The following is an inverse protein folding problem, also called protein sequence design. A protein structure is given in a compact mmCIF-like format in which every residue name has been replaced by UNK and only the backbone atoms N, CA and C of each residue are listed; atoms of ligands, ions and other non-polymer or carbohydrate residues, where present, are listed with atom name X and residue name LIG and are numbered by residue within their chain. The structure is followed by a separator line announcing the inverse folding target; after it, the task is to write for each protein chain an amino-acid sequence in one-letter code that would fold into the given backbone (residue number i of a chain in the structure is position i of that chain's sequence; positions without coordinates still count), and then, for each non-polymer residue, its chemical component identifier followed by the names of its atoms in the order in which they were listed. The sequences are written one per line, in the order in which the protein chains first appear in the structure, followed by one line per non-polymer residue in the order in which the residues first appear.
data_IF_722993250935
#
_entry.id   IF_722993250935
#
_cell.length_a   1.000
_cell.length_b   1.000
_cell.length_c   1.000
_cell.angle_alpha   90.00
_cell.angle_beta   90.00
_cell.angle_gamma   90.00
#
_symmetry.space_group_name_H-M   'P 1'
#
loop_
_entity.id
_entity.type
_entity.pdbx_description
1 polymer ?
#
# COMPACT_ATOMS: atom_id res chain seq x y z
N UNK A 1 -22.51 7.86 -20.89
CA UNK A 1 -22.25 8.56 -19.36
C UNK A 1 -22.47 7.05 -18.92
N UNK A 2 -20.85 7.11 -17.69
CA UNK A 2 -20.48 5.86 -17.10
C UNK A 2 -21.86 5.48 -15.78
N UNK A 3 -22.11 6.92 -15.08
CA UNK A 3 -23.09 6.37 -14.16
C UNK A 3 -24.13 7.31 -14.31
N UNK A 4 -25.45 6.65 -14.09
CA UNK A 4 -26.95 6.94 -14.44
C UNK A 4 -27.34 7.78 -13.10
N UNK A 5 -26.87 8.42 -12.30
CA UNK A 5 -27.35 9.36 -11.43
C UNK A 5 -28.32 8.73 -10.51
N UNK A 6 -28.88 7.59 -10.50
CA UNK A 6 -30.02 7.13 -9.40
C UNK A 6 -29.33 6.80 -8.36
N UNK A 7 -30.05 6.57 -7.20
CA UNK A 7 -30.08 6.36 -6.07
C UNK A 7 -29.53 4.93 -5.71
N UNK A 8 -28.07 4.90 -4.78
CA UNK A 8 -27.08 3.40 -4.74
C UNK A 8 -27.76 2.85 -3.67
N UNK A 9 -27.99 1.82 -3.66
CA UNK A 9 -27.94 1.01 -2.48
C UNK A 9 -27.03 0.73 -1.33
N UNK A 10 -26.88 1.11 0.05
CA UNK A 10 -26.19 0.88 0.72
C UNK A 10 -25.57 -0.18 1.82
N UNK A 11 -24.80 -0.77 1.73
CA UNK A 11 -24.12 -2.55 2.18
C UNK A 11 -23.37 -2.77 2.37
N UNK A 12 -23.21 -3.71 2.64
CA UNK A 12 -21.46 -4.23 3.30
C UNK A 12 -20.84 -4.34 1.64
N UNK A 13 -20.06 -4.19 1.22
CA UNK A 13 -18.93 -4.38 0.29
C UNK A 13 -18.13 -5.54 1.03
N UNK A 14 -17.72 -6.56 0.20
CA UNK A 14 -16.78 -7.32 1.17
C UNK A 14 -15.80 -7.87 -0.34
N UNK A 15 -14.46 -8.39 0.14
CA UNK A 15 -14.05 -9.22 -1.31
C UNK A 15 -14.12 -10.62 -0.99
N UNK A 16 -14.73 -11.31 -1.91
CA UNK A 16 -14.46 -12.66 -1.64
C UNK A 16 -13.37 -13.52 -2.65
N UNK A 17 -12.82 -13.99 -1.73
CA UNK A 17 -11.76 -15.04 -2.06
C UNK A 17 -12.31 -16.34 -3.37
N UNK A 18 -12.38 -16.60 -4.36
CA UNK A 18 -12.75 -17.56 -4.80
C UNK A 18 -11.34 -18.49 -5.64
N UNK A 19 -10.58 -19.97 -4.84
CA UNK A 19 -9.88 -20.22 -5.43
C UNK A 19 -10.12 -21.40 -6.44
N UNK A 20 -9.66 -21.03 -8.01
CA UNK A 20 -9.64 -22.51 -8.83
C UNK A 20 -8.92 -23.35 -7.69
N UNK A 21 -9.82 -24.47 -7.87
CA UNK A 21 -8.85 -25.65 -7.52
C UNK A 21 -7.91 -26.36 -8.29
N UNK A 22 -6.79 -26.11 -7.93
CA UNK A 22 -5.40 -26.12 -8.86
C UNK A 22 -4.51 -26.22 -7.97
N UNK A 23 -3.52 -27.21 -7.68
CA UNK A 23 -2.55 -27.41 -7.15
C UNK A 23 -1.43 -26.56 -6.39
N UNK A 24 -1.46 -26.88 -4.81
CA UNK A 24 -0.72 -25.79 -4.70
C UNK A 24 -0.85 -24.79 -2.99
N UNK A 25 -0.71 -24.92 -2.16
CA UNK A 25 -1.56 -23.80 -1.09
C UNK A 25 -0.57 -22.56 -1.58
N UNK A 26 -1.37 -21.26 -2.02
CA UNK A 26 -1.25 -20.25 -1.94
C UNK A 26 -1.57 -19.66 -0.47
N UNK A 27 -0.78 -18.67 -0.09
CA UNK A 27 -1.30 -17.66 1.23
C UNK A 27 -2.07 -16.72 0.33
N UNK A 28 -3.79 -16.98 0.06
CA UNK A 28 -4.49 -15.33 -0.68
C UNK A 28 -4.75 -14.83 0.96
N UNK A 29 -4.29 -13.69 0.88
CA UNK A 29 -4.75 -12.63 1.36
C UNK A 29 -5.63 -11.35 0.48
N UNK A 30 -6.35 -11.14 1.28
CA UNK A 30 -7.44 -9.89 -0.07
C UNK A 30 -6.78 -8.81 0.32
N UNK A 31 -6.46 -8.04 -0.56
CA UNK A 31 -5.58 -6.59 -1.01
C UNK A 31 -6.63 -5.96 -2.15
N UNK A 32 -7.48 -5.32 -1.68
CA UNK A 32 -8.08 -3.71 -1.78
C UNK A 32 -6.86 -3.09 -2.52
N UNK A 33 -6.51 -2.44 -3.91
CA UNK A 33 -5.50 -1.81 -4.25
C UNK A 33 -5.61 -0.75 -5.20
N UNK A 34 -5.40 0.26 -5.17
CA UNK A 34 -5.63 1.82 -6.01
C UNK A 34 -4.65 1.70 -6.58
N UNK A 35 -4.80 2.16 -7.98
CA UNK A 35 -3.81 2.76 -8.86
C UNK A 35 -3.72 3.67 -9.95
N UNK A 36 -2.81 4.34 -10.52
CA UNK A 36 -2.93 5.68 -11.02
C UNK A 36 -1.79 5.08 -11.96
N UNK A 37 -2.86 4.53 -13.46
CA UNK A 37 -1.76 4.03 -14.23
C UNK A 37 -1.27 2.73 -13.83
N UNK A 38 -0.23 2.77 -14.41
CA UNK A 38 0.56 1.15 -13.88
C UNK A 38 1.19 1.21 -12.17
N UNK A 39 0.75 2.38 -11.45
CA UNK A 39 1.49 2.75 -10.33
C UNK A 39 0.80 2.19 -8.81
N UNK A 40 1.12 1.43 -8.15
CA UNK A 40 0.04 1.18 -6.77
C UNK A 40 0.58 1.94 -5.82
N UNK A 41 -0.52 2.96 -5.71
CA UNK A 41 -0.36 4.01 -4.92
C UNK A 41 -1.22 3.87 -3.54
N UNK A 42 -1.89 2.93 -3.51
CA UNK A 42 -2.67 2.57 -2.01
C UNK A 42 -2.83 1.10 -2.14
N UNK A 43 -3.08 0.79 -0.66
CA UNK A 43 -3.92 -0.86 -0.14
C UNK A 43 -4.06 -1.00 1.04
N UNK A 44 -4.96 -1.79 1.02
CA UNK A 44 -5.89 -2.21 2.50
C UNK A 44 -6.13 -3.64 2.42
N UNK A 45 -5.39 -4.41 3.90
CA UNK A 45 -5.50 -5.60 3.80
C UNK A 45 -7.15 -6.17 4.12
N UNK A 46 -8.03 -4.61 4.69
CA UNK A 46 -9.32 -4.96 4.85
C UNK A 46 -10.47 -5.84 3.84
N UNK A 47 -10.96 -6.71 3.54
CA UNK A 47 -11.70 -7.70 3.37
C UNK A 47 -12.95 -7.40 2.89
N UNK A 48 -13.30 -6.66 3.78
CA UNK A 48 -14.96 -5.97 3.71
C UNK A 48 -14.97 -4.25 4.38
N UNK A 49 -15.70 -3.47 3.72
CA UNK A 49 -16.30 -2.24 4.26
C UNK A 49 -17.13 -1.83 4.18
N UNK A 50 -17.94 -0.40 4.07
CA UNK A 50 -18.84 0.36 3.31
C UNK A 50 -19.23 0.17 2.12
N UNK A 51 -20.32 -0.11 1.63
CA UNK A 51 -20.98 -0.60 0.00
C UNK A 51 -21.43 0.21 -0.45
N UNK A 52 -21.48 1.07 -1.55
CA UNK A 52 -22.50 1.38 -2.16
C UNK A 52 -22.80 0.36 -3.46
N UNK A 53 -23.70 0.18 -4.49
CA UNK A 53 -24.06 -0.92 -5.35
C UNK A 53 -25.08 0.27 -6.01
N UNK A 54 -25.22 0.22 -7.18
CA UNK A 54 -26.40 0.52 -8.38
C UNK A 54 -26.78 -0.32 -9.09
N UNK A 55 -27.89 -0.50 -8.92
CA UNK A 55 -28.68 -1.90 -10.10
C UNK A 55 -29.46 -1.70 -11.19
N UNK A 56 -28.87 -0.41 -11.26
CA UNK A 56 -29.67 -0.10 -13.30
C UNK A 56 -28.20 0.49 -14.06
N UNK A 57 -27.29 1.13 -13.26
CA UNK A 57 -26.09 0.76 -14.04
C UNK A 57 -24.55 -0.21 -13.93
N UNK A 58 -25.22 -1.09 -12.44
CA UNK A 58 -24.22 -1.91 -12.48
C UNK A 58 -22.70 -1.23 -11.72
N UNK A 59 -22.82 -0.15 -11.39
CA UNK A 59 -21.94 0.59 -10.42
C UNK A 59 -21.72 0.44 -9.39
N UNK A 60 -20.72 -0.77 -8.73
CA UNK A 60 -20.46 -0.83 -6.96
C UNK A 60 -18.53 0.13 -6.37
N UNK A 61 -18.92 0.25 -5.20
CA UNK A 61 -17.94 1.41 -4.91
C UNK A 61 -17.96 0.55 -3.10
N UNK A 62 -16.79 0.52 -2.81
CA UNK A 62 -16.40 0.05 -1.79
C UNK A 62 -15.66 1.77 -0.61
N UNK A 63 -16.16 2.06 0.28
CA UNK A 63 -15.67 3.05 0.90
C UNK A 63 -14.12 2.37 1.64
N UNK A 64 -12.97 2.54 1.87
CA UNK A 64 -11.95 2.39 2.62
C UNK A 64 -11.45 3.36 3.46
N UNK A 65 -11.46 3.41 4.66
CA UNK A 65 -11.06 4.64 5.59
C UNK A 65 -9.67 4.39 5.98
N UNK A 66 -9.23 2.78 6.04
CA UNK A 66 -7.65 2.82 6.92
C UNK A 66 -7.30 2.14 5.73
N UNK A 67 -5.90 2.64 4.95
CA UNK A 67 -5.47 2.60 4.12
C UNK A 67 -4.10 2.96 3.97
N UNK A 68 -3.00 1.55 3.34
CA UNK A 68 -1.29 2.06 3.46
C UNK A 68 -0.91 3.16 1.96
N UNK A 69 -0.46 4.09 1.85
CA UNK A 69 -0.10 4.14 0.54
C UNK A 69 1.46 3.72 0.49
N UNK A 70 1.68 3.50 -1.26
CA UNK A 70 2.46 2.16 -1.32
C UNK A 70 3.48 3.63 -1.94
N UNK A 71 3.16 4.52 -2.66
CA UNK A 71 4.04 4.88 -3.08
C UNK A 71 3.68 6.79 -2.78
N UNK A 72 4.09 7.86 -3.16
CA UNK A 72 3.85 9.28 -3.24
C UNK A 72 2.82 9.96 -3.61
N UNK A 73 1.78 9.99 -3.28
CA UNK A 73 0.15 10.44 -4.01
C UNK A 73 0.27 12.04 -3.40
N UNK A 74 -0.13 12.34 -4.58
CA UNK A 74 -0.77 14.32 -4.70
C UNK A 74 0.79 14.69 -4.18
N UNK A 75 0.09 16.14 -2.92
CA UNK A 75 1.23 16.89 -2.30
C UNK A 75 2.70 16.30 -2.16
N UNK A 76 2.64 15.12 -1.45
CA UNK A 76 4.01 14.43 -1.64
C UNK A 76 4.67 14.16 -2.72
N UNK A 77 3.75 13.84 -4.24
CA UNK A 77 5.01 13.69 -5.05
C UNK A 77 6.19 14.93 -5.87
N UNK A 78 6.54 15.26 -4.45
CA UNK A 78 7.62 15.68 -4.90
C UNK A 78 8.84 14.93 -5.76
N UNK A 79 9.33 14.94 -6.76
CA UNK A 79 10.12 14.45 -7.46
C UNK A 79 10.97 14.14 -6.86
N UNK A 80 11.59 13.33 -6.14
CA UNK A 80 12.91 13.04 -5.60
C UNK A 80 13.70 13.07 -7.21
N UNK A 81 14.65 13.71 -7.27
CA UNK A 81 15.49 13.10 -8.57
C UNK A 81 15.86 12.04 -7.70
N UNK A 82 16.05 11.10 -8.84
CA UNK A 82 16.55 9.96 -8.67
C UNK A 82 18.42 10.12 -8.91
N UNK A 83 18.47 11.53 -8.88
CA UNK A 83 20.30 11.73 -8.60
C UNK A 83 21.25 11.84 -7.51
N UNK A 84 20.27 11.47 -6.24
CA UNK A 84 20.97 11.23 -4.83
C UNK A 84 20.82 9.42 -5.29
N UNK A 85 21.46 9.10 -6.02
CA UNK A 85 21.67 7.51 -5.60
C UNK A 85 22.77 7.15 -4.76
N UNK A 86 23.72 8.02 -4.15
CA UNK A 86 24.11 7.56 -2.86
C UNK A 86 23.94 8.19 -1.73
N UNK A 87 23.41 7.77 -0.90
CA UNK A 87 23.62 8.45 0.33
C UNK A 87 25.16 7.77 0.76
N UNK A 88 25.63 8.92 1.52
CA UNK A 88 26.77 9.33 2.29
C UNK A 88 26.26 7.82 3.55
N UNK A 89 27.56 6.76 3.28
CA UNK A 89 27.61 5.27 4.24
C UNK A 89 28.36 5.71 5.19
N UNK A 90 28.14 4.70 6.36
CA UNK A 90 28.87 4.50 7.47
C UNK A 90 28.90 3.56 7.85
N UNK A 91 30.45 3.16 8.46
CA UNK A 91 30.55 1.98 9.05
C UNK A 91 30.14 2.03 10.69
N UNK A 92 29.44 0.79 11.07
CA UNK A 92 28.77 0.67 12.01
C UNK A 92 29.94 0.31 13.05
N UNK A 93 30.40 1.13 13.81
CA UNK A 93 31.75 0.58 14.87
C UNK A 93 31.99 -0.52 16.00
N UNK A 94 29.97 -1.40 15.85
CA UNK A 94 30.24 -2.66 16.80
C UNK A 94 30.52 -4.11 16.05
N UNK A 95 29.41 -3.55 14.61
CA UNK A 95 29.64 -4.93 13.83
C UNK A 95 30.12 -4.70 12.21
N UNK A 96 31.09 -3.91 12.04
CA UNK A 96 31.57 -3.37 11.01
C UNK A 96 30.87 -2.98 9.86
N UNK A 97 29.49 -3.35 9.84
CA UNK A 97 28.64 -3.60 9.08
C UNK A 97 28.10 -2.15 8.33
N UNK A 98 28.44 -1.81 6.55
CA UNK A 98 28.46 -0.30 6.01
C UNK A 98 27.28 -0.38 5.67
N UNK A 99 26.23 0.68 6.39
CA UNK A 99 24.78 1.30 6.08
C UNK A 99 24.98 3.06 5.68
N UNK A 100 23.39 3.08 5.41
CA UNK A 100 23.52 4.37 5.10
C UNK A 100 23.49 5.04 6.21
N UNK A 101 23.89 6.53 6.18
CA UNK A 101 23.88 7.66 7.49
C UNK A 101 22.42 7.83 8.08
N UNK A 102 21.56 7.92 7.33
CA UNK A 102 20.07 8.23 7.72
C UNK A 102 19.52 7.16 8.65
N UNK A 103 19.98 6.00 9.07
CA UNK A 103 19.58 4.85 9.89
C UNK A 103 20.30 5.39 11.63
N UNK A 104 18.92 5.83 12.47
CA UNK A 104 19.22 5.87 14.06
C UNK A 104 19.92 4.93 14.39
N UNK A 105 19.61 3.82 14.15
CA UNK A 105 20.10 1.79 14.30
C UNK A 105 20.96 1.38 13.47
N UNK A 106 21.46 0.48 13.75
CA UNK A 106 22.35 -0.70 12.81
C UNK A 106 20.97 -1.50 12.83
N UNK A 107 21.02 -1.90 11.40
CA UNK A 107 19.86 -3.14 11.42
C UNK A 107 20.67 -4.72 11.45
N UNK A 108 21.30 -4.60 11.61
CA UNK A 108 22.45 -5.95 11.65
C UNK A 108 22.78 -6.24 13.28
N UNK A 109 23.22 -5.08 13.98
CA UNK A 109 23.49 -5.77 15.37
C UNK A 109 22.68 -4.68 16.34
N UNK A 110 21.80 -3.95 16.14
CA UNK A 110 20.98 -2.96 17.21
C UNK A 110 21.73 -1.97 17.80
N UNK A 111 22.75 -1.52 17.55
CA UNK A 111 23.53 -0.32 17.87
C UNK A 111 23.28 0.96 17.56
N UNK A 112 23.04 1.78 18.13
CA UNK A 112 22.18 3.42 18.44
C UNK A 112 23.98 4.28 17.85
N UNK A 113 23.34 4.91 16.82
CA UNK A 113 24.62 5.55 16.60
C UNK A 113 24.31 7.28 17.50
N UNK A 114 23.17 7.93 17.98
CA UNK A 114 23.17 8.69 19.23
C UNK A 114 21.68 9.17 19.67
N UNK A 115 21.27 9.29 20.71
CA UNK A 115 20.01 8.96 21.20
C UNK A 115 19.60 11.05 21.16
N UNK A 116 18.44 11.24 20.25
CA UNK A 116 17.53 11.83 20.29
C UNK A 116 18.36 13.50 20.78
#
# INVERSE_FOLDING_TARGET
MMHCGKPMYRGRFAMEKRGIPGKGSSLIYPVAAFYDGEDKICETPVDSTLGYYCSECGLMLGVFPVTHPTGFVGRFNESINDKIDILPQKICPECGAEIDVDYPRCPFCGHIYEVI
#
